data_IF_041781995875
#
_entry.id   IF_041781995875
#
_cell.length_a   1.000
_cell.length_b   1.000
_cell.length_c   1.000
_cell.angle_alpha   90.00
_cell.angle_beta   90.00
_cell.angle_gamma   90.00
#
_symmetry.space_group_name_H-M   'P 1'
#
loop_
_entity.id
_entity.type
_entity.pdbx_description
1 polymer ?
#
# COMPACT_ATOMS: atom_id res chain seq x y z
N UNK A 1 -23.15 6.88 -35.67
CA UNK A 1 -22.25 5.17 -35.26
C UNK A 1 -21.07 5.31 -34.75
N UNK A 2 -20.35 6.72 -34.62
CA UNK A 2 -18.69 6.62 -34.00
C UNK A 2 -18.92 6.78 -32.29
N UNK A 3 -19.54 7.20 -31.53
CA UNK A 3 -20.08 7.05 -29.86
C UNK A 3 -20.15 5.96 -29.83
N UNK A 4 -20.89 4.85 -29.97
CA UNK A 4 -20.97 4.05 -29.38
C UNK A 4 -19.99 3.10 -29.30
N UNK A 5 -19.13 3.12 -30.69
CA UNK A 5 -18.06 2.06 -30.44
C UNK A 5 -16.61 2.61 -30.08
N UNK A 6 -16.51 3.92 -29.40
CA UNK A 6 -15.85 4.53 -28.71
C UNK A 6 -16.35 4.44 -27.45
N UNK A 7 -17.10 4.40 -27.01
CA UNK A 7 -17.74 4.26 -25.72
C UNK A 7 -17.39 2.54 -25.23
N UNK A 8 -17.66 2.16 -25.77
CA UNK A 8 -17.15 0.22 -25.71
C UNK A 8 -16.07 -0.14 -25.35
N UNK A 9 -15.49 0.54 -26.90
CA UNK A 9 -13.57 0.57 -26.68
C UNK A 9 -13.04 1.24 -25.62
N UNK A 10 -13.65 1.99 -24.97
CA UNK A 10 -12.86 2.66 -23.28
C UNK A 10 -13.31 2.03 -22.28
N UNK A 11 -14.49 0.85 -22.36
CA UNK A 11 -14.96 0.57 -21.32
C UNK A 11 -14.51 -0.99 -21.14
N UNK A 12 -13.98 -1.42 -22.07
CA UNK A 12 -12.98 -2.46 -22.27
C UNK A 12 -11.67 -2.11 -22.09
N UNK A 13 -11.05 -1.66 -22.21
CA UNK A 13 -9.74 -0.34 -21.40
C UNK A 13 -9.78 -0.51 -19.91
N UNK A 14 -10.76 0.02 -19.56
CA UNK A 14 -11.17 0.14 -18.00
C UNK A 14 -11.16 -1.34 -17.61
N UNK A 15 -12.10 -2.01 -18.06
CA UNK A 15 -12.28 -3.44 -17.39
C UNK A 15 -11.06 -3.93 -17.49
N UNK A 16 -10.62 -4.18 -18.76
CA UNK A 16 -8.87 -5.09 -18.67
C UNK A 16 -7.83 -4.36 -17.71
N UNK A 17 -8.01 -3.38 -17.35
CA UNK A 17 -6.66 -2.76 -16.28
C UNK A 17 -7.28 -2.83 -15.23
N UNK A 18 -8.67 -3.25 -14.74
CA UNK A 18 -8.95 -3.47 -13.26
C UNK A 18 -8.84 -5.28 -13.00
N UNK A 19 -9.32 -5.82 -14.29
CA UNK A 19 -8.35 -6.99 -14.18
C UNK A 19 -7.40 -7.38 -13.89
N UNK A 20 -6.62 -7.01 -14.75
CA UNK A 20 -5.06 -7.10 -14.76
C UNK A 20 -4.25 -6.37 -13.17
N UNK A 21 -4.89 -5.21 -12.66
CA UNK A 21 -4.45 -4.76 -11.29
C UNK A 21 -4.75 -5.70 -10.33
N UNK A 22 -6.10 -6.36 -10.19
CA UNK A 22 -6.80 -6.84 -9.07
C UNK A 22 -6.07 -8.20 -9.26
N UNK A 23 -5.75 -8.79 -10.40
CA UNK A 23 -4.76 -10.27 -11.08
C UNK A 23 -3.50 -10.25 -9.89
N UNK A 24 -3.18 -8.86 -10.26
CA UNK A 24 -1.31 -8.34 -9.88
C UNK A 24 -1.45 -8.24 -7.98
N UNK A 25 -2.61 -8.17 -7.46
CA UNK A 25 -2.76 -7.62 -6.08
C UNK A 25 -3.23 -9.07 -5.45
N UNK A 26 -3.81 -10.59 -5.67
CA UNK A 26 -3.84 -11.18 -5.43
C UNK A 26 -2.60 -12.37 -5.55
N UNK A 27 -2.25 -12.00 -6.57
CA UNK A 27 -0.85 -12.71 -7.01
C UNK A 27 0.40 -12.55 -5.50
N UNK A 28 0.16 -11.07 -5.53
CA UNK A 28 1.02 -10.51 -4.33
C UNK A 28 0.34 -10.68 -2.73
N UNK A 29 -0.78 -11.09 -2.50
CA UNK A 29 -1.36 -10.88 -1.46
C UNK A 29 -1.41 -12.71 -0.88
N UNK A 30 -1.49 -13.41 -1.91
CA UNK A 30 -1.26 -14.77 -1.45
C UNK A 30 0.01 -15.22 -0.67
N UNK A 31 1.31 -14.83 -1.11
CA UNK A 31 2.14 -15.29 -0.79
C UNK A 31 2.55 -14.61 0.62
N UNK A 32 1.63 -13.18 0.79
CA UNK A 32 1.66 -12.55 2.15
C UNK A 32 0.88 -13.59 3.38
N UNK A 33 -0.05 -13.94 2.59
CA UNK A 33 -1.25 -14.21 3.50
C UNK A 33 -0.50 -16.01 4.14
N UNK A 34 0.10 -16.71 3.42
CA UNK A 34 1.04 -17.54 3.66
C UNK A 34 1.88 -17.69 4.57
N UNK A 35 3.05 -16.75 4.52
CA UNK A 35 4.08 -16.08 5.33
C UNK A 35 3.36 -15.58 6.29
N UNK A 36 2.02 -15.43 6.24
CA UNK A 36 1.33 -14.92 7.73
C UNK A 36 0.69 -15.68 8.45
N UNK A 37 0.63 -16.89 7.91
CA UNK A 37 -0.59 -17.84 8.24
C UNK A 37 0.18 -18.86 9.03
N UNK A 38 1.82 -18.67 9.86
CA UNK A 38 2.90 -19.48 10.32
C UNK A 38 3.50 -20.55 9.83
N UNK A 39 4.38 -19.94 8.23
CA UNK A 39 5.49 -20.73 7.95
C UNK A 39 6.33 -20.43 9.20
N UNK A 40 7.55 -21.41 9.50
CA UNK A 40 8.86 -21.33 10.38
C UNK A 40 9.37 -20.27 9.93
N UNK A 41 10.48 -19.50 10.59
CA UNK A 41 11.43 -18.85 9.78
C UNK A 41 12.42 -19.78 10.00
N UNK A 42 13.49 -19.46 9.12
CA UNK A 42 14.86 -20.01 8.83
C UNK A 42 15.48 -19.57 10.51
N UNK A 43 16.09 -20.79 11.12
CA UNK A 43 16.93 -20.48 12.36
C UNK A 43 18.23 -20.93 11.82
N UNK A 44 19.11 -19.78 12.51
CA UNK A 44 20.43 -19.24 12.30
C UNK A 44 21.10 -20.02 13.18
N UNK A 45 22.17 -20.63 14.18
CA UNK A 45 23.34 -20.32 15.40
C UNK A 45 23.67 -18.71 15.71
N UNK A 46 23.62 -18.35 17.00
CA UNK A 46 23.84 -17.42 17.20
C UNK A 46 25.38 -17.81 18.13
N UNK A 47 26.75 -16.73 18.27
CA UNK A 47 27.29 -16.49 19.22
C UNK A 47 27.34 -16.10 20.64
N UNK A 48 27.92 -17.09 21.67
CA UNK A 48 27.80 -16.77 23.00
C UNK A 48 28.33 -15.56 23.31
N UNK A 49 29.47 -15.14 22.59
CA UNK A 49 30.25 -13.59 22.64
C UNK A 49 29.02 -12.54 22.36
N UNK A 50 28.16 -12.60 21.59
CA UNK A 50 27.76 -11.66 20.65
C UNK A 50 26.66 -10.65 21.87
N UNK A 51 26.68 -9.62 22.46
CA UNK A 51 26.75 -8.70 22.79
C UNK A 51 25.15 -7.99 21.84
N UNK A 52 25.10 -8.11 20.94
CA UNK A 52 24.33 -7.57 20.37
C UNK A 52 22.17 -8.21 20.47
N UNK A 53 22.17 -9.55 21.12
CA UNK A 53 21.63 -10.57 21.52
C UNK A 53 20.99 -10.42 22.87
N UNK A 54 21.77 -9.67 23.71
CA UNK A 54 21.99 -9.61 25.22
C UNK A 54 21.21 -8.07 25.98
N UNK A 55 20.64 -7.33 24.78
CA UNK A 55 19.78 -6.57 25.66
C UNK A 55 18.29 -6.56 26.02
N UNK A 56 17.59 -6.33 27.47
CA UNK A 56 16.87 -6.69 28.18
C UNK A 56 15.53 -6.72 27.48
N UNK A 57 14.36 -7.23 27.33
CA UNK A 57 13.38 -6.99 26.56
C UNK A 57 12.49 -6.10 27.29
N UNK A 58 11.68 -5.27 25.96
CA UNK A 58 11.06 -4.04 26.48
C UNK A 58 9.61 -4.10 25.95
N UNK A 59 8.03 -4.04 26.51
CA UNK A 59 7.31 -4.07 25.37
C UNK A 59 7.38 -3.25 24.08
N UNK A 60 6.24 -3.14 23.19
CA UNK A 60 6.24 -2.35 22.14
C UNK A 60 5.14 -0.87 22.41
N UNK A 61 6.56 0.02 22.57
CA UNK A 61 5.37 1.11 22.54
C UNK A 61 4.47 1.35 21.95
N UNK A 62 4.48 1.08 20.48
CA UNK A 62 3.51 1.16 19.45
C UNK A 62 2.67 0.15 19.21
N UNK A 63 1.96 -0.25 19.26
CA UNK A 63 1.43 -1.95 18.52
C UNK A 63 1.38 -1.71 17.14
N UNK A 64 2.27 -3.35 16.40
CA UNK A 64 1.93 -3.18 15.18
C UNK A 64 0.87 -3.04 14.20
N UNK A 65 -0.24 -2.95 14.75
CA UNK A 65 -1.50 -3.13 14.18
C UNK A 65 -1.67 -1.63 13.47
N UNK A 66 -1.11 -0.66 14.69
CA UNK A 66 -1.65 0.72 14.88
C UNK A 66 -0.96 1.27 13.86
N UNK A 67 0.80 0.92 13.83
CA UNK A 67 2.01 1.01 12.70
C UNK A 67 1.47 0.50 11.45
N UNK A 68 0.90 0.00 10.87
CA UNK A 68 0.11 -0.58 9.72
C UNK A 68 -0.85 0.31 9.47
N UNK A 69 -2.03 0.66 10.61
CA UNK A 69 -2.68 1.19 10.29
C UNK A 69 -2.56 2.91 9.44
N UNK A 70 -1.42 3.41 10.34
CA UNK A 70 -1.34 4.66 10.24
C UNK A 70 -0.39 4.94 8.89
N UNK A 71 0.21 3.89 8.63
CA UNK A 71 1.43 4.07 7.17
C UNK A 71 -0.04 3.44 6.08
N UNK A 72 -0.98 3.13 6.16
CA UNK A 72 -1.77 2.75 5.42
C UNK A 72 -3.07 4.12 4.87
N UNK A 73 -3.36 4.64 6.14
CA UNK A 73 -4.94 5.67 5.98
C UNK A 73 -4.50 6.66 5.98
N UNK A 74 -3.17 7.50 6.35
CA UNK A 74 -2.69 8.85 5.70
C UNK A 74 -2.87 8.97 4.64
N UNK A 75 -1.85 7.83 3.72
CA UNK A 75 -1.45 8.11 2.28
C UNK A 75 -2.73 8.03 1.89
N UNK A 76 -4.06 7.29 1.79
CA UNK A 76 -4.91 7.00 0.90
C UNK A 76 -5.90 8.16 1.51
N UNK A 77 -6.26 8.63 3.09
CA UNK A 77 -6.78 10.03 2.95
C UNK A 77 -6.08 10.86 1.93
N UNK A 78 -4.73 11.20 2.02
CA UNK A 78 -4.48 12.45 1.33
C UNK A 78 -4.59 12.26 -0.18
N UNK A 79 -4.56 11.08 -0.39
CA UNK A 79 -4.54 11.05 -2.12
C UNK A 79 -6.20 11.50 -2.41
N UNK A 80 -7.21 10.65 -1.52
CA UNK A 80 -8.70 10.92 -1.97
C UNK A 80 -8.65 12.62 -1.66
N UNK A 81 -8.27 13.67 -0.52
CA UNK A 81 -8.47 14.76 -0.24
C UNK A 81 -7.97 15.68 -0.91
N UNK A 82 -6.17 15.25 -1.82
CA UNK A 82 -6.25 16.14 -3.09
C UNK A 82 -7.02 15.71 -4.22
N UNK A 83 -7.94 14.63 -4.71
CA UNK A 83 -8.23 13.84 -5.81
C UNK A 83 -9.25 14.37 -5.62
N UNK A 84 -10.07 14.86 -4.59
CA UNK A 84 -11.06 15.42 -4.68
C UNK A 84 -11.17 17.18 -4.23
N UNK A 85 -9.88 18.10 -3.72
CA UNK A 85 -9.38 19.44 -3.81
C UNK A 85 -9.57 19.77 -5.92
N UNK A 86 -8.67 18.88 -6.44
CA UNK A 86 -8.69 19.18 -8.00
C UNK A 86 -9.89 18.77 -8.50
N UNK A 87 -10.68 18.04 -8.54
CA UNK A 87 -11.96 17.88 -8.64
C UNK A 87 -12.92 19.27 -8.88
N UNK A 88 -12.97 19.69 -7.67
CA UNK A 88 -13.60 21.08 -7.31
C UNK A 88 -13.41 22.39 -7.84
N UNK A 89 -11.54 22.37 -7.67
CA UNK A 89 -11.06 22.96 -8.81
C UNK A 89 -11.75 23.22 -9.96
N UNK A 90 -11.33 22.13 -10.62
CA UNK A 90 -11.65 22.01 -11.93
C UNK A 90 -13.17 22.24 -12.18
N UNK A 91 -14.28 22.06 -11.64
CA UNK A 91 -15.28 22.31 -11.53
C UNK A 91 -15.83 23.95 -11.41
N UNK A 92 -15.26 24.41 -10.81
CA UNK A 92 -15.27 26.15 -10.56
C UNK A 92 -15.08 26.50 -11.69
N UNK A 93 -13.51 26.40 -12.39
CA UNK A 93 -12.29 26.25 -13.59
C UNK A 93 -13.91 26.55 -14.89
N UNK A 94 -14.66 25.62 -14.56
CA UNK A 94 -15.24 25.00 -16.14
C UNK A 94 -16.63 25.97 -15.45
N UNK A 95 -17.24 26.01 -14.67
CA UNK A 95 -18.45 27.26 -13.77
C UNK A 95 -18.61 28.28 -14.67
N UNK A 96 -16.65 28.80 -14.56
CA UNK A 96 -16.76 30.19 -14.74
C UNK A 96 -16.07 30.43 -16.28
N UNK A 97 -15.89 29.60 -16.90
CA UNK A 97 -15.55 29.34 -18.84
C UNK A 97 -16.56 29.59 -19.60
N UNK A 98 -17.77 28.77 -18.86
CA UNK A 98 -19.47 29.23 -19.25
C UNK A 98 -20.10 30.07 -18.94
N UNK A 99 -19.86 30.57 -17.84
CA UNK A 99 -20.33 31.96 -17.90
C UNK A 99 -19.72 33.01 -18.49
N UNK A 100 -18.17 33.16 -18.72
CA UNK A 100 -17.43 34.05 -19.81
C UNK A 100 -18.30 33.98 -21.56
N UNK A 101 -18.47 32.54 -21.55
CA UNK A 101 -18.46 32.04 -23.35
C UNK A 101 -20.04 32.62 -23.64
N UNK A 102 -20.88 32.41 -22.64
CA UNK A 102 -22.25 32.63 -22.79
C UNK A 102 -22.44 34.48 -23.28
N UNK A 103 -21.19 35.24 -23.14
CA UNK A 103 -21.52 36.77 -23.86
C UNK A 103 -21.00 36.98 -24.84
N UNK A 104 -20.35 35.75 -25.73
CA UNK A 104 -19.54 35.89 -26.51
C UNK A 104 -20.08 35.07 -27.84
N UNK A 105 -21.57 34.67 -28.02
CA UNK A 105 -21.87 33.72 -29.20
C UNK A 105 -21.25 34.33 -30.47
N UNK A 106 -20.56 33.27 -30.97
CA UNK A 106 -20.42 32.56 -32.30
C UNK A 106 -19.49 31.72 -32.58
N UNK A 107 -18.36 31.03 -32.08
CA UNK A 107 -17.97 29.51 -32.42
C UNK A 107 -17.87 28.88 -31.27
N UNK A 108 -18.62 28.25 -31.04
CA UNK A 108 -18.69 27.04 -29.57
C UNK A 108 -18.48 26.12 -29.44
N UNK A 109 -17.25 26.00 -28.54
CA UNK A 109 -16.50 24.83 -28.51
C UNK A 109 -17.08 24.30 -27.22
N UNK A 110 -17.92 22.88 -27.62
CA UNK A 110 -18.34 21.60 -26.69
C UNK A 110 -17.73 21.64 -25.73
N UNK A 111 -17.35 22.17 -24.41
CA UNK A 111 -16.52 22.14 -23.42
C UNK A 111 -17.33 21.26 -22.32
N UNK A 112 -17.37 20.63 -22.06
CA UNK A 112 -17.52 19.06 -21.85
C UNK A 112 -17.45 19.21 -19.78
N UNK A 113 -18.35 19.54 -19.30
CA UNK A 113 -18.37 19.30 -17.88
C UNK A 113 -17.68 18.20 -16.92
N UNK A 114 -17.04 18.26 -16.11
CA UNK A 114 -16.05 17.48 -15.30
C UNK A 114 -17.13 16.17 -14.79
N UNK A 115 -17.19 14.96 -15.18
CA UNK A 115 -18.32 13.77 -14.76
C UNK A 115 -17.38 13.60 -13.41
N UNK A 116 -19.02 12.88 -12.27
CA UNK A 116 -18.22 12.30 -11.09
C UNK A 116 -17.60 10.82 -11.67
N UNK A 117 -17.85 10.24 -12.73
CA UNK A 117 -17.12 9.25 -12.98
C UNK A 117 -15.91 8.90 -13.02
N UNK A 118 -15.34 10.42 -14.02
CA UNK A 118 -13.80 10.83 -14.21
C UNK A 118 -12.98 11.16 -12.37
N UNK A 119 -14.12 11.33 -11.17
CA UNK A 119 -13.25 11.48 -10.22
C UNK A 119 -12.99 9.98 -9.71
N UNK A 120 -14.08 9.86 -9.72
CA UNK A 120 -13.64 7.68 -9.32
C UNK A 120 -12.81 7.15 -10.13
N UNK A 121 -12.12 7.71 -11.96
CA UNK A 121 -11.43 6.87 -12.50
C UNK A 121 -9.92 7.55 -11.88
N UNK A 122 -9.67 8.44 -11.66
CA UNK A 122 -8.69 9.22 -10.81
C UNK A 122 -8.34 8.74 -9.79
N UNK A 123 -9.31 8.55 -8.43
CA UNK A 123 -9.03 7.74 -7.33
C UNK A 123 -8.57 6.69 -7.72
N UNK A 124 -8.75 5.74 -8.73
CA UNK A 124 -8.63 4.69 -8.74
C UNK A 124 -7.20 4.48 -8.99
N UNK A 125 -6.72 5.59 -10.43
CA UNK A 125 -5.92 5.40 -11.25
C UNK A 125 -4.13 5.92 -10.07
N UNK A 126 -4.56 6.42 -8.94
CA UNK A 126 -3.40 6.65 -7.90
C UNK A 126 -3.64 6.08 -6.82
N UNK A 127 -4.81 5.32 -6.64
CA UNK A 127 -4.80 4.36 -5.58
C UNK A 127 -4.35 3.21 -5.67
N UNK A 128 -4.41 2.02 -6.33
CA UNK A 128 -4.38 1.02 -7.69
C UNK A 128 -2.59 0.72 -7.37
N UNK A 129 -1.65 1.61 -7.77
CA UNK A 129 -0.51 1.78 -8.18
C UNK A 129 -0.17 1.68 -6.51
N UNK A 130 -0.35 2.67 -5.63
CA UNK A 130 -0.29 2.60 -4.06
C UNK A 130 -0.35 1.53 -3.30
N UNK A 131 -1.48 1.00 -3.06
CA UNK A 131 -1.51 -0.68 -2.91
C UNK A 131 -0.82 -1.67 -3.15
N UNK A 132 -0.26 -1.94 -4.71
CA UNK A 132 0.30 -2.75 -5.45
C UNK A 132 1.72 -2.45 -4.64
N UNK A 133 2.41 -1.07 -4.73
CA UNK A 133 3.63 -0.49 -3.94
C UNK A 133 3.86 -1.56 -2.22
N UNK A 134 2.89 -1.32 -1.67
CA UNK A 134 2.57 -1.80 -0.55
C UNK A 134 2.48 -2.98 -0.13
N UNK A 135 1.78 -3.89 -0.61
CA UNK A 135 2.05 -5.30 -0.70
C UNK A 135 3.54 -5.86 -1.23
N UNK A 136 4.13 -5.27 -2.35
CA UNK A 136 5.70 -5.66 -2.91
C UNK A 136 6.19 -5.51 -1.37
N UNK A 137 6.54 -4.32 -1.26
CA UNK A 137 6.73 -3.93 -0.47
C UNK A 137 7.25 -5.18 1.10
N UNK A 138 5.24 -5.42 1.65
CA UNK A 138 5.38 -5.94 2.31
C UNK A 138 5.88 -7.44 2.46
N UNK A 139 5.58 -8.35 1.07
CA UNK A 139 6.23 -9.23 0.58
C UNK A 139 7.49 -9.33 0.79
N UNK A 140 8.40 -8.33 0.78
CA UNK A 140 9.64 -8.52 0.02
C UNK A 140 10.16 -8.07 2.25
N UNK A 141 9.69 -7.27 2.28
CA UNK A 141 9.92 -7.23 4.01
C UNK A 141 9.57 -8.73 4.38
N UNK A 142 9.07 -9.45 4.54
CA UNK A 142 8.39 -11.07 4.93
C UNK A 142 9.32 -11.91 4.36
N UNK A 143 9.26 -11.61 3.44
CA UNK A 143 10.32 -12.84 2.43
C UNK A 143 12.17 -12.66 3.44
N UNK A 144 12.63 -11.12 3.60
CA UNK A 144 13.46 -11.05 3.92
C UNK A 144 13.92 -11.36 5.65
N UNK A 145 12.89 -11.05 6.23
CA UNK A 145 12.83 -11.90 7.46
C UNK A 145 12.44 -13.07 7.99
N UNK A 146 12.19 -13.89 7.09
CA UNK A 146 11.76 -15.02 6.81
C UNK A 146 13.53 -16.28 6.37
N UNK A 147 14.03 -15.30 5.54
CA UNK A 147 15.07 -15.71 4.85
C UNK A 147 16.39 -15.52 5.72
N UNK A 148 16.37 -14.23 6.78
CA UNK A 148 17.83 -13.76 6.99
C UNK A 148 17.46 -14.80 8.48
N UNK A 149 16.29 -14.69 9.17
CA UNK A 149 16.55 -15.12 10.44
C UNK A 149 17.17 -14.52 11.53
N UNK A 150 17.29 -13.35 11.46
CA UNK A 150 18.13 -12.56 12.51
C UNK A 150 16.92 -12.22 13.78
N UNK A 151 18.02 -13.13 14.63
CA UNK A 151 17.49 -12.91 16.03
C UNK A 151 17.29 -11.23 16.97
N UNK A 152 16.36 -11.01 17.28
CA UNK A 152 16.02 -10.00 18.14
C UNK A 152 17.29 -9.51 19.21
N UNK A 153 17.27 -8.43 19.38
CA UNK A 153 18.27 -7.87 20.39
C UNK A 153 17.93 -8.52 21.79
N UNK A 154 16.78 -8.48 22.16
CA UNK A 154 16.56 -8.99 23.38
C UNK A 154 16.53 -10.79 23.43
N UNK A 155 16.90 -11.42 22.53
CA UNK A 155 16.49 -12.93 22.04
C UNK A 155 17.31 -14.21 23.67
N UNK A 156 18.37 -13.75 24.24
CA UNK A 156 18.83 -13.86 24.95
C UNK A 156 17.78 -13.91 26.60
N UNK A 157 17.74 -13.00 26.79
CA UNK A 157 16.70 -12.93 27.85
C UNK A 157 15.40 -13.22 27.85
N UNK A 158 14.31 -13.48 26.64
CA UNK A 158 13.37 -13.89 26.90
C UNK A 158 13.26 -15.75 26.08
N UNK A 159 14.25 -15.68 25.54
CA UNK A 159 14.52 -17.68 25.49
C UNK A 159 15.69 -18.16 26.38
N UNK A 160 16.44 -17.81 27.32
CA UNK A 160 17.09 -18.40 28.41
C UNK A 160 17.72 -19.75 28.20
N UNK A 161 18.69 -19.62 26.89
CA UNK A 161 19.08 -20.85 26.53
C UNK A 161 20.50 -21.36 27.59
N UNK A 162 20.40 -22.82 27.59
CA UNK A 162 21.21 -23.26 28.15
C UNK A 162 22.68 -23.63 27.72
N UNK A 163 23.69 -23.10 27.98
CA UNK A 163 25.29 -24.08 27.84
C UNK A 163 25.19 -25.54 27.74
N UNK A 164 26.10 -25.87 26.94
CA UNK A 164 26.21 -27.26 27.10
C UNK A 164 26.74 -27.94 28.57
N UNK A 165 27.41 -27.10 29.31
CA UNK A 165 27.99 -27.65 30.99
C UNK A 165 26.78 -27.28 31.75
N UNK A 166 25.74 -27.30 31.35
CA UNK A 166 24.22 -27.48 31.88
C UNK A 166 23.72 -25.98 32.21
N UNK A 167 24.83 -24.71 32.56
CA UNK A 167 24.72 -23.53 33.35
C UNK A 167 23.55 -22.82 32.42
N UNK A 168 23.03 -22.09 33.40
CA UNK A 168 21.61 -20.96 32.62
C UNK A 168 22.35 -19.89 32.45
N UNK A 169 22.73 -19.05 30.78
CA UNK A 169 23.50 -18.06 30.89
C UNK A 169 22.96 -17.01 31.60
N UNK A 170 23.82 -16.56 32.18
CA UNK A 170 23.50 -15.23 33.15
C UNK A 170 23.96 -14.20 32.87
N UNK A 171 23.03 -13.18 32.62
CA UNK A 171 23.97 -11.63 31.74
C UNK A 171 24.85 -11.29 32.75
#
# INVERSE_FOLDING_TARGET
MNGLSQYVANNRRHVRRVGTDLCAIIILAIPVLVLFAGVEPYHRGFNCDDESIRYPYKDNTIPSIVNYLYSTIIPIVTIILVEVLYYKKSAEKYRKTRDEDRSEDSIVAEKSSPKRSHLVWQIYYRLAPFVFGALISQLTTDIAKYSIGRLRPHFIDVCQPQTRDGHQFSL
#
